data_IF_100232273673
#
_entry.id   IF_100232273673
#
_cell.length_a   1.000
_cell.length_b   1.000
_cell.length_c   1.000
_cell.angle_alpha   90.00
_cell.angle_beta   90.00
_cell.angle_gamma   90.00
#
_symmetry.space_group_name_H-M   'P 1'
#
loop_
_entity.id
_entity.type
_entity.pdbx_description
1 polymer ?
#
# COMPACT_ATOMS: atom_id res chain seq x y z
N UNK A 1 -5.46 -19.52 -4.89
CA UNK A 1 -5.35 -19.37 -4.38
C UNK A 1 -4.81 -18.92 -2.88
N UNK A 2 -5.08 -19.17 -2.72
CA UNK A 2 -4.73 -18.62 -1.81
C UNK A 2 -3.35 -18.74 -1.82
N UNK A 3 -3.10 -18.43 -2.20
CA UNK A 3 -1.77 -17.98 -2.20
C UNK A 3 -1.42 -17.96 -1.33
N UNK A 4 -1.27 -17.28 0.12
CA UNK A 4 -0.77 -17.35 0.50
C UNK A 4 -0.95 -18.54 1.56
N UNK A 5 0.35 -18.70 1.90
CA UNK A 5 0.42 -19.81 3.10
C UNK A 5 1.50 -19.37 3.93
N UNK A 6 0.70 -18.98 5.00
CA UNK A 6 1.13 -18.92 5.87
C UNK A 6 2.27 -18.89 7.00
N UNK A 7 2.11 -20.83 6.78
CA UNK A 7 2.64 -21.48 7.27
C UNK A 7 4.77 -21.41 7.13
N UNK A 8 4.51 -20.40 5.84
CA UNK A 8 6.06 -20.00 5.53
C UNK A 8 6.39 -19.00 6.63
N UNK A 9 5.79 -18.29 7.17
CA UNK A 9 6.02 -17.49 7.87
C UNK A 9 6.85 -17.60 9.36
N UNK A 10 8.38 -17.45 9.42
CA UNK A 10 8.34 -18.16 10.76
C UNK A 10 9.15 -16.66 11.15
N UNK A 11 9.05 -15.56 10.45
CA UNK A 11 10.04 -13.98 10.68
C UNK A 11 8.27 -13.42 11.45
N UNK A 12 9.08 -13.15 12.43
CA UNK A 12 8.05 -12.16 13.19
C UNK A 12 7.58 -10.94 13.32
N UNK A 13 8.44 -10.49 12.08
CA UNK A 13 8.39 -9.29 12.10
C UNK A 13 7.10 -9.29 10.30
N UNK A 14 6.89 -10.64 10.03
CA UNK A 14 5.68 -10.50 8.96
C UNK A 14 4.98 -11.05 9.15
N UNK A 15 3.54 -10.32 8.52
CA UNK A 15 2.35 -10.36 9.10
C UNK A 15 1.70 -11.05 7.75
N UNK A 16 1.31 -12.34 8.23
CA UNK A 16 0.83 -13.05 7.53
C UNK A 16 -0.74 -13.22 7.31
N UNK A 17 -1.71 -12.39 6.46
CA UNK A 17 -2.95 -12.27 6.46
C UNK A 17 -4.16 -13.20 6.46
N UNK A 18 -5.22 -13.50 7.27
CA UNK A 18 -5.75 -14.72 6.91
C UNK A 18 -6.35 -14.48 5.62
N UNK A 19 -6.39 -13.28 4.67
CA UNK A 19 -7.08 -13.95 3.18
C UNK A 19 -6.18 -13.11 2.64
N UNK A 20 -6.17 -12.48 0.68
CA UNK A 20 -5.27 -12.37 0.40
C UNK A 20 -5.48 -10.90 0.16
N UNK A 21 -4.26 -10.35 0.18
CA UNK A 21 -3.49 -9.06 -0.02
C UNK A 21 -4.42 -8.40 -0.86
N UNK A 22 -5.10 -7.20 -0.46
CA UNK A 22 -5.27 -6.41 -1.56
C UNK A 22 -4.94 -6.00 -2.61
N UNK A 23 -4.67 -5.52 -3.52
CA UNK A 23 -3.36 -4.42 -4.65
C UNK A 23 -4.43 -3.81 -5.05
N UNK A 24 -4.02 -2.12 -5.45
CA UNK A 24 -4.43 -1.79 -6.33
C UNK A 24 -3.10 -0.83 -6.90
N UNK A 25 -3.40 -0.54 -8.42
CA UNK A 25 -2.47 0.01 -8.81
C UNK A 25 -2.45 1.42 -8.94
N UNK A 26 -1.11 1.92 -8.92
CA UNK A 26 -1.22 3.77 -8.62
C UNK A 26 -1.65 4.70 -9.63
N UNK A 27 -1.62 3.61 -11.36
CA UNK A 27 -2.30 4.48 -12.14
C UNK A 27 -3.96 4.71 -11.69
N UNK A 28 -4.45 3.49 -11.26
CA UNK A 28 -5.91 3.29 -11.41
C UNK A 28 -5.79 4.23 -9.79
N UNK A 29 -4.87 4.48 -9.05
CA UNK A 29 -5.34 5.31 -7.74
C UNK A 29 -5.12 6.58 -7.49
N UNK A 30 -4.31 7.56 -8.61
CA UNK A 30 -4.03 8.55 -8.71
C UNK A 30 -4.54 9.02 -9.55
N UNK A 31 -5.26 7.90 -10.69
CA UNK A 31 -5.98 8.60 -12.20
C UNK A 31 -4.75 9.95 -12.79
N UNK A 32 -3.71 9.61 -13.08
CA UNK A 32 -3.17 10.48 -13.78
C UNK A 32 -2.06 11.76 -13.05
N UNK A 33 -2.55 12.02 -11.68
CA UNK A 33 -2.00 12.77 -10.47
C UNK A 33 -0.70 12.34 -10.20
N UNK A 34 -0.19 13.27 -9.60
CA UNK A 34 1.24 12.67 -8.85
C UNK A 34 1.06 12.63 -7.28
N UNK A 35 -0.01 13.07 -6.86
CA UNK A 35 -0.57 13.29 -5.36
C UNK A 35 -1.84 13.05 -4.91
N UNK A 36 -2.16 12.50 -3.82
CA UNK A 36 -3.67 11.95 -3.46
C UNK A 36 -3.60 11.88 -1.97
N UNK A 37 -4.57 12.29 -1.56
CA UNK A 37 -4.68 12.66 0.26
C UNK A 37 -5.55 11.69 -0.01
N UNK A 38 -5.02 10.57 1.30
CA UNK A 38 -5.58 9.29 1.92
C UNK A 38 -5.90 9.99 3.37
N UNK A 39 -7.28 9.65 3.71
CA UNK A 39 -8.07 10.18 4.91
C UNK A 39 -7.81 8.72 5.85
N UNK A 40 -7.22 8.74 6.73
CA UNK A 40 -7.44 7.91 7.95
C UNK A 40 -7.21 8.17 9.51
N UNK A 41 -8.34 7.59 9.86
CA UNK A 41 -9.04 8.31 11.60
C UNK A 41 -9.13 9.45 11.51
N UNK A 42 -9.28 10.61 10.39
CA UNK A 42 -9.31 11.52 10.59
C UNK A 42 -8.33 12.89 10.20
N UNK A 43 -7.02 11.95 10.13
CA UNK A 43 -5.78 12.50 9.67
C UNK A 43 -5.74 12.32 8.12
N UNK A 44 -5.11 13.41 7.55
CA UNK A 44 -5.08 13.25 6.29
C UNK A 44 -3.57 13.38 5.87
N UNK A 45 -3.20 12.10 4.88
CA UNK A 45 -1.46 11.71 4.47
C UNK A 45 -1.62 12.10 2.68
N UNK A 46 -0.54 12.26 2.54
CA UNK A 46 -0.80 12.59 1.31
C UNK A 46 0.61 11.66 0.52
N UNK A 47 0.18 10.73 0.01
CA UNK A 47 0.72 9.84 -0.84
C UNK A 47 1.20 11.02 -2.25
N UNK A 48 2.64 10.83 -2.81
CA UNK A 48 3.08 11.53 -3.70
C UNK A 48 4.10 10.71 -4.51
N UNK A 49 4.25 10.76 -5.63
CA UNK A 49 5.16 9.86 -6.87
C UNK A 49 6.09 11.19 -6.86
N UNK A 50 7.40 10.95 -6.82
CA UNK A 50 8.54 12.03 -7.12
C UNK A 50 8.73 11.63 -8.56
N UNK A 51 9.73 12.65 -8.79
CA UNK A 51 10.37 12.41 -9.98
C UNK A 51 10.93 10.92 -10.56
N UNK A 52 11.67 10.43 -9.50
CA UNK A 52 12.49 9.00 -9.79
C UNK A 52 11.23 8.23 -10.28
N UNK A 53 9.89 8.42 -9.84
CA UNK A 53 9.23 7.20 -9.89
C UNK A 53 8.73 6.74 -8.84
N UNK A 54 9.24 7.01 -7.50
CA UNK A 54 9.07 6.30 -6.27
C UNK A 54 7.94 6.92 -5.40
N UNK A 55 7.23 6.23 -4.67
CA UNK A 55 6.21 6.35 -3.95
C UNK A 55 6.93 7.11 -2.71
N UNK A 56 6.04 7.82 -2.06
CA UNK A 56 6.35 8.50 -0.31
C UNK A 56 5.01 9.08 -0.10
N UNK A 57 4.67 8.59 1.38
CA UNK A 57 4.19 8.44 2.47
C UNK A 57 4.67 10.08 3.12
N UNK A 58 3.34 10.86 3.44
CA UNK A 58 4.13 11.72 4.25
C UNK A 58 2.42 12.19 5.08
N UNK A 59 2.41 12.88 6.15
CA UNK A 59 1.56 12.96 6.88
C UNK A 59 1.04 14.99 7.00
#
# INVERSE_FOLDING_TARGET
MNAQNPSQTSDPRYYAPRHPRQRVSTTDLMRGGRELVLLHEGEEYVLRITKTGKLILTK
#
